data_IF_963455022135
#
_entry.id   IF_963455022135
#
_cell.length_a   1.000
_cell.length_b   1.000
_cell.length_c   1.000
_cell.angle_alpha   90.00
_cell.angle_beta   90.00
_cell.angle_gamma   90.00
#
_symmetry.space_group_name_H-M   'P 1'
#
loop_
_entity.id
_entity.type
_entity.pdbx_description
1 polymer ?
#
# COMPACT_ATOMS: atom_id res chain seq x y z
N UNK A 1 32.92 5.76 44.27
CA UNK A 1 33.14 6.76 43.73
C UNK A 1 33.79 5.68 42.20
N UNK A 2 33.29 6.25 41.18
CA UNK A 2 33.77 5.46 39.68
C UNK A 2 33.81 4.39 39.24
N UNK A 3 33.69 3.81 37.99
CA UNK A 3 33.04 4.90 36.90
C UNK A 3 32.42 3.52 35.90
N UNK A 4 31.33 4.17 35.05
CA UNK A 4 30.89 3.22 33.91
C UNK A 4 31.56 3.21 32.85
N UNK A 5 32.83 2.60 32.46
CA UNK A 5 33.17 2.60 30.90
C UNK A 5 33.28 1.44 30.48
N UNK A 6 32.14 1.71 29.38
CA UNK A 6 32.62 1.64 28.01
C UNK A 6 33.28 0.71 27.04
N UNK A 7 32.67 -0.08 26.59
CA UNK A 7 32.96 -0.16 25.20
C UNK A 7 32.06 -1.10 24.27
N UNK A 8 30.90 -0.80 24.19
CA UNK A 8 30.29 -1.35 22.74
C UNK A 8 31.24 -1.19 21.53
N UNK A 9 31.56 -2.33 21.03
CA UNK A 9 32.23 -2.14 19.76
C UNK A 9 31.27 -2.88 18.88
N UNK A 10 30.34 -1.90 18.26
CA UNK A 10 29.52 -2.81 17.29
C UNK A 10 30.45 -3.18 15.84
N UNK A 11 29.95 -4.35 15.80
CA UNK A 11 31.01 -5.35 14.54
C UNK A 11 29.98 -4.82 13.16
N UNK A 12 31.04 -3.14 12.64
CA UNK A 12 30.26 -2.93 11.42
C UNK A 12 30.94 -4.00 10.66
N UNK A 13 29.62 -4.90 9.86
CA UNK A 13 30.14 -5.56 8.67
C UNK A 13 29.79 -5.06 7.29
N UNK A 14 30.70 -4.58 7.25
CA UNK A 14 30.93 -3.94 5.79
C UNK A 14 31.12 -5.06 4.60
N UNK A 15 29.52 -5.08 3.88
CA UNK A 15 29.20 -5.52 2.61
C UNK A 15 29.97 -4.72 1.73
N UNK A 16 31.11 -5.20 0.70
CA UNK A 16 31.72 -4.94 -0.28
C UNK A 16 31.19 -5.39 -1.32
N UNK A 17 30.02 -4.39 -1.96
CA UNK A 17 29.40 -4.95 -3.53
C UNK A 17 30.49 -4.51 -4.58
N UNK A 18 31.41 -5.59 -5.42
CA UNK A 18 32.18 -5.69 -6.33
C UNK A 18 31.30 -5.24 -7.63
N UNK A 19 31.01 -4.18 -7.99
CA UNK A 19 30.70 -3.63 -9.41
C UNK A 19 31.54 -3.39 -10.40
N UNK A 20 32.08 -4.84 -10.64
CA UNK A 20 32.97 -5.27 -12.47
C UNK A 20 32.50 -4.20 -13.44
N UNK A 21 33.27 -3.24 -13.47
CA UNK A 21 32.97 -2.86 -14.80
C UNK A 21 33.33 -3.35 -16.15
N UNK A 22 32.72 -3.51 -16.73
CA UNK A 22 33.18 -3.70 -18.32
C UNK A 22 32.08 -3.28 -19.27
N UNK A 23 32.96 -2.15 -19.79
CA UNK A 23 33.36 -1.29 -20.88
C UNK A 23 33.23 -2.06 -22.47
N UNK A 24 31.78 -2.51 -23.26
CA UNK A 24 32.33 -2.90 -24.53
C UNK A 24 31.21 -2.05 -25.33
N UNK A 25 32.04 -1.17 -26.62
CA UNK A 25 31.45 -0.37 -27.47
C UNK A 25 31.14 -1.02 -28.53
N UNK A 26 29.74 -0.46 -29.03
CA UNK A 26 28.87 -0.31 -30.63
C UNK A 26 29.81 -1.25 -31.35
N UNK A 27 29.03 -1.69 -32.37
CA UNK A 27 28.41 -0.69 -33.41
C UNK A 27 27.01 -0.93 -34.05
N UNK A 28 26.65 0.22 -34.73
CA UNK A 28 25.26 0.25 -35.06
C UNK A 28 24.81 -0.52 -36.52
N UNK A 29 23.71 -0.38 -36.21
CA UNK A 29 22.57 0.02 -37.76
C UNK A 29 21.06 -0.05 -37.38
N UNK A 30 19.95 0.57 -37.98
CA UNK A 30 18.85 1.29 -37.97
C UNK A 30 17.95 0.40 -37.94
N UNK A 31 16.69 0.02 -37.09
CA UNK A 31 15.41 0.41 -37.48
C UNK A 31 14.44 0.78 -36.64
N UNK A 32 13.90 2.15 -36.64
CA UNK A 32 12.77 2.33 -36.55
C UNK A 32 11.71 1.72 -35.25
N UNK A 33 10.78 2.30 -34.58
CA UNK A 33 9.48 2.12 -33.97
C UNK A 33 9.41 1.14 -32.78
N UNK A 34 9.43 1.56 -31.80
CA UNK A 34 8.66 2.29 -30.68
C UNK A 34 8.80 2.60 -29.17
N UNK A 35 9.26 3.73 -28.96
CA UNK A 35 9.95 4.21 -27.47
C UNK A 35 8.09 4.30 -27.23
N UNK A 36 8.31 3.27 -26.29
CA UNK A 36 7.08 3.54 -25.34
C UNK A 36 7.49 4.38 -23.95
N UNK A 37 7.12 5.42 -24.38
CA UNK A 37 7.55 6.33 -22.80
C UNK A 37 6.81 5.98 -22.03
N UNK A 38 7.17 5.55 -21.20
CA UNK A 38 6.94 4.94 -19.66
C UNK A 38 6.40 6.58 -19.69
N UNK A 39 5.37 7.09 -19.60
CA UNK A 39 4.76 8.24 -19.30
C UNK A 39 4.57 8.28 -17.69
N UNK A 40 5.24 8.83 -16.69
CA UNK A 40 5.33 8.99 -15.20
C UNK A 40 3.37 9.10 -15.18
N UNK A 41 2.97 8.13 -14.78
CA UNK A 41 1.07 7.94 -14.54
C UNK A 41 0.68 8.84 -13.28
N UNK A 42 0.26 9.93 -14.19
CA UNK A 42 0.06 10.63 -12.68
C UNK A 42 -1.16 9.75 -11.22
N UNK A 43 -1.33 9.92 -10.46
CA UNK A 43 -1.86 9.23 -9.80
C UNK A 43 -3.49 9.62 -10.49
N UNK A 44 -3.73 8.41 -10.65
CA UNK A 44 -5.30 8.40 -10.95
C UNK A 44 -5.75 8.54 -9.62
N UNK A 45 -6.54 9.35 -9.83
CA UNK A 45 -7.54 9.98 -8.51
C UNK A 45 -8.97 9.14 -8.99
N UNK A 46 -9.07 8.18 -8.03
CA UNK A 46 -10.37 7.31 -7.98
C UNK A 46 -11.59 8.15 -7.78
N UNK A 47 -12.34 8.13 -8.58
CA UNK A 47 -14.04 8.56 -9.47
C UNK A 47 -14.80 7.39 -8.83
N UNK A 48 -15.77 7.31 -7.99
CA UNK A 48 -16.64 6.23 -7.67
C UNK A 48 -17.84 6.16 -9.13
N UNK A 49 -17.90 4.82 -9.53
CA UNK A 49 -19.04 4.59 -10.29
C UNK A 49 -20.40 5.22 -10.30
N UNK A 50 -20.82 5.48 -11.03
CA UNK A 50 -22.12 6.38 -11.18
C UNK A 50 -23.59 5.46 -10.86
N UNK A 51 -23.12 4.26 -11.23
CA UNK A 51 -23.99 3.27 -11.06
C UNK A 51 -24.10 2.36 -9.36
N UNK A 52 -23.17 2.79 -8.48
CA UNK A 52 -22.45 1.91 -7.29
C UNK A 52 -22.33 0.97 -7.17
N UNK A 53 -21.83 0.47 -8.62
CA UNK A 53 -21.81 -1.07 -8.57
C UNK A 53 -20.63 -1.39 -8.20
N UNK A 54 -20.33 -2.77 -6.93
CA UNK A 54 -18.69 -3.03 -6.97
C UNK A 54 -18.37 -3.98 -7.61
N UNK A 55 -17.82 -4.48 -8.13
CA UNK A 55 -17.08 -5.32 -9.11
C UNK A 55 -16.64 -6.20 -8.10
N UNK A 56 -17.09 -7.85 -8.85
CA UNK A 56 -16.03 -9.31 -8.23
C UNK A 56 -14.72 -8.53 -7.84
N UNK A 57 -13.36 -7.89 -8.88
CA UNK A 57 -12.31 -7.80 -8.27
C UNK A 57 -12.24 -6.92 -7.43
N UNK A 58 -12.91 -5.73 -7.23
CA UNK A 58 -12.79 -4.50 -6.05
C UNK A 58 -12.94 -5.71 -4.97
N UNK A 59 -14.20 -6.33 -5.00
CA UNK A 59 -14.77 -6.59 -3.75
C UNK A 59 -13.45 -8.11 -3.22
N UNK A 60 -12.95 -8.54 -3.70
CA UNK A 60 -11.40 -9.72 -3.51
C UNK A 60 -10.26 -8.88 -3.39
N UNK A 61 -9.86 -7.48 -4.25
CA UNK A 61 -9.40 -7.23 -3.74
C UNK A 61 -9.10 -6.26 -2.43
N UNK A 62 -10.55 -5.80 -1.97
CA UNK A 62 -10.93 -5.15 -0.63
C UNK A 62 -10.69 -6.26 0.32
N UNK A 63 -11.08 -7.62 0.28
CA UNK A 63 -10.70 -8.68 1.45
C UNK A 63 -9.60 -8.52 1.60
N UNK A 64 -8.55 -8.24 0.44
CA UNK A 64 -6.85 -9.10 0.90
C UNK A 64 -6.86 -7.61 1.30
N UNK A 65 -6.99 -6.10 0.79
CA UNK A 65 -6.76 -5.08 1.72
C UNK A 65 -7.62 -4.91 3.23
N UNK A 66 -8.39 -5.43 4.01
CA UNK A 66 -8.82 -5.22 4.94
C UNK A 66 -8.33 -6.25 5.92
N UNK A 67 -7.64 -7.24 5.72
CA UNK A 67 -6.94 -8.34 6.80
C UNK A 67 -5.59 -7.40 6.75
N UNK A 68 -5.00 -6.72 5.55
CA UNK A 68 -3.92 -5.97 5.95
C UNK A 68 -4.13 -4.57 7.10
N UNK A 69 -5.20 -4.08 6.79
CA UNK A 69 -5.42 -2.55 7.34
C UNK A 69 -5.32 -3.07 8.83
N UNK A 70 -6.04 -4.19 9.35
CA UNK A 70 -6.14 -4.78 10.81
C UNK A 70 -4.94 -4.85 11.32
N UNK A 71 -4.02 -5.65 10.66
CA UNK A 71 -2.76 -5.68 10.93
C UNK A 71 -1.37 -4.19 11.49
N UNK A 72 -2.27 -3.32 9.97
CA UNK A 72 -1.56 -1.43 10.25
C UNK A 72 -2.17 -1.15 11.38
N UNK A 73 -3.42 -1.02 11.69
CA UNK A 73 -3.84 -0.33 12.83
C UNK A 73 -3.29 -1.09 14.26
N UNK A 74 -3.15 -2.41 14.08
CA UNK A 74 -2.53 -2.45 15.49
C UNK A 74 -1.24 -2.18 15.50
N UNK A 75 -0.21 -2.47 14.46
CA UNK A 75 0.83 -1.41 14.63
C UNK A 75 1.07 -0.28 15.12
N UNK A 76 0.15 0.75 14.59
CA UNK A 76 0.03 2.04 14.98
C UNK A 76 -0.74 2.39 16.63
N UNK A 77 -1.44 1.31 16.52
CA UNK A 77 -2.56 1.67 17.95
C UNK A 77 -1.31 2.03 19.27
N UNK A 78 -0.61 1.60 19.94
CA UNK A 78 0.60 1.88 20.93
C UNK A 78 1.53 3.04 20.33
N UNK A 79 1.69 3.54 19.14
CA UNK A 79 2.00 4.84 18.54
C UNK A 79 1.30 5.72 18.75
N UNK A 80 -0.46 5.70 18.75
CA UNK A 80 -1.02 6.80 18.85
C UNK A 80 -1.61 6.84 20.38
N UNK A 81 -1.24 6.09 21.35
CA UNK A 81 -1.94 6.56 23.00
C UNK A 81 -0.55 6.88 23.53
N UNK A 82 0.54 6.64 23.19
CA UNK A 82 1.54 7.60 23.58
C UNK A 82 2.12 8.64 23.31
N UNK A 83 1.68 9.55 21.98
CA UNK A 83 2.39 10.54 21.14
C UNK A 83 2.05 11.87 22.21
N UNK A 84 2.91 12.80 21.75
CA UNK A 84 2.50 14.29 22.08
C UNK A 84 1.63 14.35 20.75
N UNK A 85 0.52 15.77 21.06
CA UNK A 85 -0.31 15.98 19.81
C UNK A 85 0.42 16.93 18.56
N UNK A 86 2.01 17.03 18.27
CA UNK A 86 3.00 16.86 17.09
C UNK A 86 3.35 15.79 16.76
N UNK A 87 3.47 14.28 17.40
CA UNK A 87 3.99 13.48 17.26
C UNK A 87 2.47 12.59 16.96
N UNK A 88 1.16 12.95 17.20
CA UNK A 88 0.48 12.77 16.74
C UNK A 88 -0.08 12.25 15.39
N UNK A 89 0.18 13.73 14.44
CA UNK A 89 -0.27 14.78 13.60
C UNK A 89 0.69 13.82 12.63
N UNK A 90 1.88 13.25 12.74
CA UNK A 90 3.11 12.59 11.57
C UNK A 90 2.56 11.30 11.81
N UNK A 91 2.17 10.65 13.34
CA UNK A 91 1.89 9.53 12.37
C UNK A 91 0.47 8.94 12.16
N UNK A 92 -0.49 10.14 11.95
CA UNK A 92 -1.50 9.86 11.28
C UNK A 92 -1.43 10.38 9.73
N UNK A 93 -0.56 11.21 9.76
CA UNK A 93 -0.06 11.28 8.15
C UNK A 93 0.79 10.05 7.18
N UNK A 94 1.55 9.71 8.32
CA UNK A 94 2.20 8.50 8.34
C UNK A 94 1.25 6.75 7.99
N UNK A 95 0.10 7.17 8.80
CA UNK A 95 -1.15 6.07 8.91
C UNK A 95 -1.42 6.24 7.81
N UNK A 96 -2.33 7.19 7.38
CA UNK A 96 -3.15 7.43 6.47
C UNK A 96 -2.14 6.86 5.19
N UNK A 97 -0.98 7.70 4.84
CA UNK A 97 -0.22 7.15 3.89
C UNK A 97 0.29 6.01 3.54
N UNK A 98 0.34 4.90 4.48
CA UNK A 98 0.78 3.28 4.58
C UNK A 98 -0.97 2.69 4.56
N UNK A 99 -2.39 2.98 4.41
CA UNK A 99 -3.45 2.74 4.40
C UNK A 99 -3.47 2.48 3.00
N UNK A 100 -3.32 3.74 2.11
CA UNK A 100 -3.46 3.95 1.18
C UNK A 100 -2.11 3.11 0.37
N UNK A 101 -1.18 2.56 0.56
CA UNK A 101 -0.28 2.35 -0.09
C UNK A 101 -0.58 1.05 -0.12
N UNK A 102 -0.67 0.28 0.84
CA UNK A 102 -1.26 -1.23 1.22
C UNK A 102 -2.59 -1.41 0.41
N UNK A 103 -3.81 -0.54 -0.01
CA UNK A 103 -4.87 -0.79 -0.92
C UNK A 103 -4.33 -0.62 -2.03
N UNK A 104 -3.34 0.05 -2.38
CA UNK A 104 -3.11 -0.02 -4.39
C UNK A 104 -2.17 -1.51 -4.46
N UNK A 105 -1.54 -1.99 -3.52
CA UNK A 105 -0.81 -3.03 -4.09
C UNK A 105 -1.62 -4.00 -3.45
N UNK A 106 -2.90 -4.40 -2.86
CA UNK A 106 -3.86 -5.16 -2.87
C UNK A 106 -4.56 -5.46 -3.98
N UNK A 107 -4.78 -4.20 -4.72
CA UNK A 107 -5.46 -4.25 -6.08
C UNK A 107 -6.42 -2.97 -5.96
N UNK A 108 -6.39 -2.45 -5.59
CA UNK A 108 -7.46 -1.36 -5.40
C UNK A 108 -6.84 -0.03 -5.58
N UNK A 109 -6.52 0.38 -6.98
CA UNK A 109 -5.93 1.44 -7.93
C UNK A 109 -6.18 2.82 -7.05
N UNK A 110 -7.61 2.78 -6.60
CA UNK A 110 -7.84 4.26 -6.01
C UNK A 110 -7.50 4.15 -4.42
N UNK A 111 -6.68 3.23 -4.31
CA UNK A 111 -6.09 3.22 -2.69
C UNK A 111 -7.23 3.24 -1.28
N UNK A 112 -6.77 3.58 -0.56
CA UNK A 112 -7.59 3.62 0.79
C UNK A 112 -9.14 4.64 0.24
N UNK A 113 -9.17 5.05 -0.43
CA UNK A 113 -10.09 6.11 -1.27
C UNK A 113 -11.35 5.20 -1.53
N UNK A 114 -11.03 4.05 -2.56
CA UNK A 114 -11.76 3.49 -3.18
C UNK A 114 -12.04 2.59 -2.16
N UNK A 115 -11.52 1.91 -1.23
CA UNK A 115 -11.80 1.20 -0.13
C UNK A 115 -13.01 1.33 1.02
N UNK A 116 -12.86 2.52 1.22
CA UNK A 116 -13.81 3.18 1.84
C UNK A 116 -15.38 3.32 1.15
N UNK A 117 -15.14 3.64 -0.21
CA UNK A 117 -16.51 3.76 -1.12
C UNK A 117 -16.76 2.08 -1.16
N UNK A 118 -16.03 1.16 -1.39
CA UNK A 118 -16.35 -0.33 -1.51
C UNK A 118 -17.32 -0.56 -0.04
N UNK A 119 -16.82 -0.19 1.36
CA UNK A 119 -17.14 -0.41 2.61
C UNK A 119 -18.69 0.01 2.55
N UNK A 120 -18.95 1.30 1.99
CA UNK A 120 -20.14 2.30 1.94
C UNK A 120 -21.48 1.61 1.19
N UNK A 121 -20.41 1.19 0.10
CA UNK A 121 -21.84 0.31 -1.15
C UNK A 121 -21.75 -0.76 -1.04
N UNK A 122 -21.35 -1.65 0.16
CA UNK A 122 -21.85 -3.00 0.33
C UNK A 122 -22.95 -2.76 0.76
N UNK A 123 -23.44 -2.07 1.71
CA UNK A 123 -24.92 -1.80 1.96
C UNK A 123 -26.36 -1.38 1.20
N UNK A 124 -25.75 -1.61 -0.70
CA UNK A 124 -26.63 -0.84 -1.66
C UNK A 124 -27.63 -2.13 -2.10
N UNK A 125 -29.02 -2.53 -2.19
CA UNK A 125 -29.28 -3.56 -2.30
C UNK A 125 -28.92 -3.82 -4.08
N UNK A 126 -28.43 -3.13 -4.59
CA UNK A 126 -28.07 -4.25 -5.90
C UNK A 126 -27.14 -4.62 -5.77
N UNK A 127 -26.08 -4.24 -4.86
CA UNK A 127 -24.27 -5.28 -4.76
C UNK A 127 -25.15 -6.61 -3.85
N UNK A 128 -25.86 -6.48 -2.92
CA UNK A 128 -26.73 -7.65 -2.28
C UNK A 128 -26.18 -8.87 -2.84
N UNK A 129 -26.55 -9.30 -4.23
CA UNK A 129 -26.55 -10.60 -5.21
C UNK A 129 -24.95 -10.84 -4.89
N UNK A 130 -23.96 -10.30 -5.01
CA UNK A 130 -22.73 -9.96 -5.45
C UNK A 130 -22.13 -10.53 -3.98
N UNK A 131 -22.34 -9.67 -3.23
CA UNK A 131 -21.90 -10.57 -2.02
C UNK A 131 -22.45 -11.71 -1.37
N UNK A 132 -24.43 -11.51 -1.75
CA UNK A 132 -24.40 -12.83 -0.73
C UNK A 132 -23.10 -14.11 -1.50
N UNK A 133 -23.22 -14.40 -3.03
CA UNK A 133 -22.37 -15.33 -3.63
C UNK A 133 -20.94 -15.09 -3.19
N UNK A 134 -20.36 -14.22 -3.13
CA UNK A 134 -19.18 -13.73 -2.96
C UNK A 134 -18.36 -14.77 -0.96
N UNK A 135 -19.22 -15.18 -0.55
CA UNK A 135 -19.51 -15.50 0.95
C UNK A 135 -18.25 -14.48 2.25
N UNK A 136 -18.45 -13.51 1.73
CA UNK A 136 -17.73 -12.81 2.54
C UNK A 136 -18.76 -12.11 3.31
N UNK A 137 -19.68 -11.95 3.23
CA UNK A 137 -20.73 -11.31 4.55
C UNK A 137 -21.29 -12.57 5.79
N UNK A 138 -21.26 -13.62 5.01
CA UNK A 138 -22.38 -14.92 5.04
C UNK A 138 -21.14 -15.36 6.70
N UNK A 139 -20.05 -14.84 6.90
CA UNK A 139 -19.26 -15.79 7.91
C UNK A 139 -19.61 -14.55 9.74
N UNK A 140 -20.47 -13.41 9.85
CA UNK A 140 -20.60 -13.42 10.80
C UNK A 140 -21.92 -13.48 11.54
N UNK A 141 -21.84 -14.87 11.82
CA UNK A 141 -22.73 -15.28 12.94
C UNK A 141 -22.33 -15.40 13.93
#
# INVERSE_FOLDING_TARGET
>A
MNFFSYLISIIIVTVTLNCKKSNHQLPKEHTENDSVAVSPEKPVEFTAPADSLISIEQLKAWFSCNKTLDSLTKSYSDSFKIATPQQRIKFQEEFITAQNILCKKGGLNGGYKEYKWILENMGNPKNKRLLDSSGIVSRSK
#
